data_IF_400190401403
#
_entry.id   IF_400190401403
#
_cell.length_a   1.000
_cell.length_b   1.000
_cell.length_c   1.000
_cell.angle_alpha   90.00
_cell.angle_beta   90.00
_cell.angle_gamma   90.00
#
_symmetry.space_group_name_H-M   'P 1'
#
loop_
_entity.id
_entity.type
_entity.pdbx_description
1 polymer ?
#
# COMPACT_ATOMS: atom_id res chain seq x y z
N UNK A 1 13.05 10.41 19.78
CA UNK A 1 12.30 10.04 20.31
C UNK A 1 11.15 9.16 19.32
N UNK A 2 11.81 7.70 19.89
CA UNK A 2 11.31 6.51 19.43
C UNK A 2 9.86 6.51 19.99
N UNK A 3 8.30 7.20 18.90
CA UNK A 3 7.14 6.48 19.30
C UNK A 3 7.33 4.50 18.91
N UNK A 4 7.24 4.49 19.78
CA UNK A 4 7.05 3.01 20.30
C UNK A 4 5.85 3.19 20.20
N UNK A 5 4.78 2.80 18.76
CA UNK A 5 3.52 2.65 18.78
C UNK A 5 3.36 1.26 19.10
N UNK A 6 3.02 1.50 20.38
CA UNK A 6 2.31 0.20 21.40
C UNK A 6 0.74 0.08 20.19
N UNK A 7 0.77 -0.57 19.29
CA UNK A 7 -0.46 -0.86 18.92
C UNK A 7 -1.22 -1.61 19.26
N UNK A 8 -1.79 -1.61 20.24
CA UNK A 8 -2.51 -1.87 21.88
C UNK A 8 -4.04 -2.31 21.03
N UNK A 9 -3.28 -4.39 20.40
CA UNK A 9 -3.53 -5.06 20.12
C UNK A 9 -5.21 -4.84 20.68
N UNK A 10 -6.16 -4.35 20.44
CA UNK A 10 -7.64 -3.97 21.37
C UNK A 10 -8.17 -5.44 20.91
N UNK A 11 -8.18 -6.34 21.93
CA UNK A 11 -8.84 -7.31 22.28
C UNK A 11 -10.12 -7.35 21.41
N UNK A 12 -10.27 -7.87 20.42
CA UNK A 12 -11.20 -8.26 19.46
C UNK A 12 -12.83 -8.44 20.62
N UNK A 13 -13.92 -7.91 21.03
CA UNK A 13 -14.67 -8.34 21.67
C UNK A 13 -15.51 -8.82 20.32
N UNK A 14 -15.33 -11.22 19.82
CA UNK A 14 -16.00 -11.06 19.16
C UNK A 14 -18.00 -11.53 19.43
N UNK A 15 -18.93 -11.24 18.41
CA UNK A 15 -20.04 -11.51 18.79
C UNK A 15 -20.25 -12.70 18.83
N UNK A 16 -21.34 -13.67 19.76
CA UNK A 16 -21.97 -14.40 19.78
C UNK A 16 -22.89 -14.95 18.23
N UNK A 17 -23.33 -13.97 17.76
CA UNK A 17 -24.30 -14.54 16.39
C UNK A 17 -23.28 -14.59 15.26
N UNK A 18 -23.22 -15.22 14.19
CA UNK A 18 -22.27 -15.70 13.46
C UNK A 18 -22.68 -14.19 12.30
N UNK A 19 -24.08 -13.66 12.23
CA UNK A 19 -23.95 -12.80 11.37
C UNK A 19 -22.94 -11.85 11.34
N UNK A 20 -23.28 -11.13 12.70
CA UNK A 20 -22.64 -9.85 13.91
C UNK A 20 -21.21 -10.22 13.50
N UNK A 21 -20.49 -11.63 13.69
CA UNK A 21 -18.83 -11.74 13.46
C UNK A 21 -18.57 -11.47 12.42
N UNK A 22 -19.41 -12.37 11.34
CA UNK A 22 -18.84 -11.81 10.30
C UNK A 22 -18.96 -10.06 9.51
N UNK A 23 -19.94 -9.86 9.77
CA UNK A 23 -19.51 -8.05 9.56
C UNK A 23 -18.69 -7.41 10.34
N UNK A 24 -18.63 -8.33 11.65
CA UNK A 24 -17.15 -7.34 12.24
C UNK A 24 -15.57 -7.66 11.53
N UNK A 25 -15.78 -8.67 10.69
CA UNK A 25 -14.88 -9.26 10.62
C UNK A 25 -14.22 -8.12 9.07
N UNK A 26 -15.54 -8.02 8.26
CA UNK A 26 -16.09 -7.59 6.84
C UNK A 26 -15.22 -5.84 6.97
N UNK A 27 -15.83 -5.29 8.26
CA UNK A 27 -15.90 -4.14 8.62
C UNK A 27 -14.25 -3.95 8.62
N UNK A 28 -13.36 -4.89 9.24
CA UNK A 28 -11.98 -4.92 9.58
C UNK A 28 -11.45 -4.91 8.43
N UNK A 29 -11.55 -5.82 7.78
CA UNK A 29 -11.13 -6.57 6.30
C UNK A 29 -10.95 -5.07 5.41
N UNK A 30 -12.17 -4.60 5.29
CA UNK A 30 -12.32 -2.99 4.31
C UNK A 30 -11.43 -1.53 4.94
N UNK A 31 -11.12 -1.63 6.74
CA UNK A 31 -10.47 -0.94 6.83
C UNK A 31 -8.79 -1.00 6.84
N UNK A 32 -8.52 -2.17 6.68
CA UNK A 32 -7.74 -2.54 6.26
C UNK A 32 -6.91 -2.61 4.96
N UNK A 33 -8.23 -2.74 3.74
CA UNK A 33 -7.91 -2.39 2.82
C UNK A 33 -7.57 -0.70 2.24
N UNK A 34 -8.36 0.17 3.12
CA UNK A 34 -8.34 1.27 2.90
C UNK A 34 -6.92 1.57 4.10
N UNK A 35 -6.45 1.29 4.65
CA UNK A 35 -5.22 1.81 5.21
C UNK A 35 -4.00 1.61 4.09
N UNK A 36 -4.53 -0.34 3.85
CA UNK A 36 -3.04 -0.31 2.49
C UNK A 36 -3.14 1.32 1.49
N UNK A 37 -4.34 1.02 1.07
CA UNK A 37 -4.43 2.05 0.09
C UNK A 37 -3.48 3.85 0.24
N UNK A 38 -3.87 4.20 1.42
CA UNK A 38 -3.51 5.26 1.65
C UNK A 38 -2.19 5.07 2.03
N UNK A 39 -1.67 3.91 2.47
CA UNK A 39 0.26 3.56 2.92
C UNK A 39 0.98 3.62 1.29
N UNK A 40 -0.16 2.84 0.47
CA UNK A 40 0.63 2.93 -0.69
C UNK A 40 0.44 4.22 -1.76
N UNK A 41 -0.17 4.85 -1.81
CA UNK A 41 -0.66 6.36 -2.32
C UNK A 41 0.60 7.07 -2.18
N UNK A 42 0.63 7.44 -0.88
CA UNK A 42 1.77 8.13 -0.26
C UNK A 42 3.23 7.76 -0.33
N UNK A 43 3.19 6.45 -0.81
CA UNK A 43 4.58 6.10 -1.24
C UNK A 43 4.66 6.56 -2.46
N UNK A 44 3.61 6.49 -3.45
CA UNK A 44 3.97 6.69 -4.63
C UNK A 44 4.00 8.78 -4.57
N UNK A 45 3.47 8.79 -4.20
CA UNK A 45 3.73 11.09 -3.99
C UNK A 45 5.54 10.91 -3.37
N UNK A 46 5.41 10.80 -1.81
CA UNK A 46 6.86 10.53 -1.78
C UNK A 46 7.96 10.34 -2.80
N UNK A 47 7.30 9.40 -3.54
CA UNK A 47 8.69 8.51 -4.27
C UNK A 47 8.63 9.81 -5.56
N UNK A 48 7.65 10.16 -6.08
CA UNK A 48 7.43 11.28 -7.14
C UNK A 48 8.06 12.77 -6.64
N UNK A 49 7.70 12.88 -5.57
CA UNK A 49 8.53 13.86 -4.99
C UNK A 49 9.99 14.13 -4.88
N UNK A 50 10.58 12.88 -4.55
CA UNK A 50 12.40 12.46 -4.51
C UNK A 50 12.49 12.74 -6.19
N UNK A 51 11.53 11.76 -7.09
CA UNK A 51 12.00 12.28 -8.39
C UNK A 51 11.80 13.39 -9.05
N UNK A 52 11.02 14.27 -8.62
CA UNK A 52 10.76 15.87 -9.19
C UNK A 52 12.22 16.68 -8.77
N UNK A 53 12.24 16.29 -7.14
CA UNK A 53 13.65 17.33 -6.35
C UNK A 53 14.45 16.76 -7.31
N UNK A 54 14.96 15.67 -7.61
CA UNK A 54 16.13 15.11 -8.60
C UNK A 54 16.37 16.13 -9.99
N UNK A 55 14.97 15.88 -10.67
CA UNK A 55 14.92 16.26 -11.92
C UNK A 55 14.76 17.88 -11.56
N UNK A 56 14.64 18.80 -10.61
CA UNK A 56 15.11 19.98 -10.80
C UNK A 56 16.44 20.16 -10.06
N UNK A 57 17.03 19.41 -9.22
CA UNK A 57 18.26 19.46 -8.70
C UNK A 57 19.49 19.21 -10.02
N UNK A 58 19.28 18.49 -10.86
CA UNK A 58 19.90 18.04 -11.87
C UNK A 58 20.09 19.14 -13.20
N UNK A 59 18.33 19.62 -13.50
CA UNK A 59 18.49 21.13 -14.20
C UNK A 59 19.52 22.23 -13.93
N UNK A 60 19.37 22.51 -12.34
CA UNK A 60 19.44 23.78 -11.32
C UNK A 60 21.28 23.37 -11.54
N UNK A 61 21.84 21.70 -11.48
CA UNK A 61 23.69 21.63 -11.44
C UNK A 61 23.95 21.72 -12.99
N UNK A 62 23.46 22.29 -13.88
CA UNK A 62 23.40 21.97 -15.14
C UNK A 62 24.95 22.78 -16.19
N UNK A 63 26.02 22.27 -15.51
CA UNK A 63 27.30 22.21 -17.01
C UNK A 63 27.60 20.81 -17.35
N UNK A 64 26.46 20.29 -17.61
CA UNK A 64 26.85 18.71 -18.23
C UNK A 64 26.27 19.01 -19.89
N UNK A 65 26.88 17.78 -20.70
CA UNK A 65 26.65 17.45 -22.12
C UNK A 65 24.80 17.18 -22.27
N UNK A 66 24.16 17.46 -23.43
CA UNK A 66 22.82 17.04 -23.99
C UNK A 66 22.47 15.73 -23.60
N UNK A 67 23.40 15.03 -23.93
CA UNK A 67 23.75 13.68 -23.69
C UNK A 67 23.13 13.04 -21.92
N UNK A 68 23.97 13.16 -21.28
CA UNK A 68 23.64 12.61 -19.78
C UNK A 68 22.14 13.40 -19.58
N UNK A 69 21.67 14.60 -20.15
CA UNK A 69 20.81 14.93 -19.62
C UNK A 69 19.23 14.20 -20.18
N UNK A 70 19.64 13.70 -21.19
CA UNK A 70 18.48 12.43 -21.83
C UNK A 70 18.52 11.47 -20.74
N UNK A 71 19.93 10.86 -20.79
CA UNK A 71 19.84 9.50 -20.21
C UNK A 71 19.44 9.62 -18.69
N UNK A 72 19.47 10.61 -18.05
CA UNK A 72 18.73 11.04 -16.81
C UNK A 72 17.26 11.39 -16.69
N UNK A 73 16.60 11.71 -17.64
CA UNK A 73 15.41 11.71 -17.87
C UNK A 73 14.26 10.32 -17.97
N UNK A 74 15.32 9.35 -19.21
CA UNK A 74 14.67 8.26 -19.73
C UNK A 74 15.14 7.29 -18.40
N UNK A 75 16.15 7.40 -17.06
CA UNK A 75 16.22 6.68 -16.11
C UNK A 75 14.73 7.04 -15.42
N UNK A 76 14.44 7.60 -14.94
CA UNK A 76 13.63 9.07 -14.81
C UNK A 76 12.06 8.24 -14.86
N UNK A 77 11.93 8.19 -16.17
CA UNK A 77 10.70 7.70 -16.77
C UNK A 77 10.69 6.37 -16.24
N UNK A 78 11.63 5.22 -16.57
CA UNK A 78 11.61 3.64 -16.74
C UNK A 78 11.52 3.62 -14.72
N UNK A 79 12.12 4.50 -13.94
CA UNK A 79 11.72 4.31 -12.57
C UNK A 79 9.99 4.63 -12.24
N UNK A 80 9.38 6.36 -12.74
CA UNK A 80 8.35 6.32 -12.68
C UNK A 80 7.00 4.99 -13.65
N UNK A 81 7.57 4.40 -14.31
CA UNK A 81 6.90 3.56 -14.47
C UNK A 81 6.74 2.02 -14.21
N UNK A 82 8.10 1.49 -13.79
CA UNK A 82 8.46 0.44 -12.30
C UNK A 82 7.44 0.65 -11.05
N UNK A 83 7.69 1.92 -10.44
CA UNK A 83 6.79 2.16 -9.46
C UNK A 83 5.24 1.77 -9.49
N UNK A 84 4.92 2.74 -10.90
CA UNK A 84 3.18 2.44 -11.21
C UNK A 84 2.90 0.62 -11.27
N UNK A 85 3.77 0.15 -11.60
CA UNK A 85 3.57 -1.40 -12.07
C UNK A 85 3.35 -2.04 -10.71
N UNK A 86 4.70 -1.60 -9.81
CA UNK A 86 4.80 -2.50 -8.26
C UNK A 86 3.58 -1.68 -7.87
N UNK A 87 2.93 -0.71 -7.65
CA UNK A 87 1.89 -0.40 -6.89
C UNK A 87 0.53 -1.19 -7.36
N UNK A 88 0.09 -1.76 -8.52
CA UNK A 88 -0.64 -1.86 -9.43
C UNK A 88 -0.63 -3.13 -8.66
N UNK A 89 0.60 -3.84 -8.75
CA UNK A 89 0.37 -5.47 -8.03
C UNK A 89 -0.10 -5.21 -6.62
N UNK A 90 0.78 -4.69 -5.90
CA UNK A 90 1.18 -4.76 -4.06
C UNK A 90 -0.76 -4.40 -4.21
N UNK A 91 -1.28 -3.55 -5.05
CA UNK A 91 -2.82 -3.53 -4.44
C UNK A 91 -3.97 -4.70 -4.77
N UNK A 92 -3.26 -5.03 -6.02
CA UNK A 92 -4.05 -6.62 -6.28
C UNK A 92 -4.00 -7.61 -4.88
N UNK A 93 -2.41 -7.05 -4.85
CA UNK A 93 -2.14 -8.42 -3.93
C UNK A 93 -3.04 -8.37 -2.72
N UNK A 94 -3.12 -7.15 -2.08
CA UNK A 94 -3.74 -7.18 -1.00
C UNK A 94 -5.60 -7.50 -0.81
N UNK A 95 -5.71 -7.36 -2.25
CA UNK A 95 -7.35 -7.28 -2.73
C UNK A 95 -7.56 -8.65 -2.35
N UNK A 96 -6.88 -9.68 -3.50
CA UNK A 96 -6.31 -11.33 -2.95
C UNK A 96 -7.00 -11.89 -1.14
N UNK A 97 -5.27 -10.90 -1.03
CA UNK A 97 -5.32 -11.64 0.81
C UNK A 97 -6.70 -11.33 1.60
N UNK A 98 -7.21 -10.35 1.42
CA UNK A 98 -8.60 -9.32 2.09
C UNK A 98 -9.57 -10.74 1.61
N UNK A 99 -9.98 -11.20 0.66
CA UNK A 99 -10.61 -12.09 0.35
C UNK A 99 -10.11 -13.05 0.43
N UNK A 100 -9.13 -13.50 0.37
CA UNK A 100 -8.35 -14.68 0.83
C UNK A 100 -9.07 -15.14 2.80
N UNK A 101 -8.66 -13.57 3.02
CA UNK A 101 -8.81 -13.61 4.52
C UNK A 101 -10.62 -14.01 5.13
N UNK A 102 -11.21 -13.48 4.27
CA UNK A 102 -12.71 -13.21 4.77
C UNK A 102 -13.24 -14.71 4.49
N UNK A 103 -12.86 -15.52 3.33
CA UNK A 103 -12.89 -16.91 2.90
C UNK A 103 -12.49 -17.83 4.15
N UNK A 104 -11.45 -17.49 4.46
CA UNK A 104 -11.37 -18.34 6.04
C UNK A 104 -11.94 -18.31 6.48
N UNK A 105 -12.22 -17.09 7.21
CA UNK A 105 -13.20 -16.58 8.19
C UNK A 105 -14.62 -17.38 8.47
N UNK A 106 -15.10 -16.83 7.53
CA UNK A 106 -16.26 -17.71 7.45
C UNK A 106 -16.62 -19.21 7.25
N UNK A 107 -15.60 -19.62 6.45
CA UNK A 107 -15.88 -21.59 6.28
C UNK A 107 -15.27 -22.19 7.29
N UNK A 108 -14.65 -21.49 8.74
CA UNK A 108 -14.14 -21.57 9.88
C UNK A 108 -15.07 -21.40 10.79
N UNK A 109 -16.33 -20.65 10.50
CA UNK A 109 -17.11 -19.75 11.48
C UNK A 109 -18.32 -20.50 11.45
N UNK A 110 -18.22 -21.35 10.25
CA UNK A 110 -19.54 -22.44 10.55
C UNK A 110 -19.42 -23.45 10.95
N UNK A 111 -19.39 -23.72 12.19
CA UNK A 111 -19.43 -25.12 13.27
C UNK A 111 -20.24 -26.30 12.20
N UNK A 112 -19.80 -27.21 12.12
CA UNK A 112 -19.72 -28.67 11.59
C UNK A 112 -21.22 -28.62 12.78
N UNK A 113 -22.34 -29.05 12.28
CA UNK A 113 -23.30 -29.03 13.38
C UNK A 113 -23.33 -30.97 13.77
#
# INVERSE_FOLDING_TARGET
>A
MDQDVKEETEKIHWPEDSIERANVIRAKAQSMTRCVQAVSSSFITGISDVAEAYLVATKGASSGSQDSQKSIQEKANVYYGNLRADHSTSIDKIQDGIQYLSYVIVSTSMSAA
#
